data_IF_980145083059
#
_entry.id   IF_980145083059
#
_cell.length_a   1.000
_cell.length_b   1.000
_cell.length_c   1.000
_cell.angle_alpha   90.00
_cell.angle_beta   90.00
_cell.angle_gamma   90.00
#
_symmetry.space_group_name_H-M   'P 1'
#
loop_
_entity.id
_entity.type
_entity.pdbx_description
1 polymer ?
#
# COMPACT_ATOMS: atom_id res chain seq x y z
N UNK A 1 22.69 -17.82 -5.78
CA UNK A 1 22.27 -16.60 -5.44
C UNK A 1 23.16 -15.39 -5.16
N UNK A 2 22.72 -14.40 -6.64
CA UNK A 2 23.98 -13.39 -6.85
C UNK A 2 23.91 -12.34 -5.34
N UNK A 3 25.23 -13.05 -4.75
CA UNK A 3 25.58 -11.90 -4.31
C UNK A 3 26.04 -10.55 -4.38
N UNK A 4 25.31 -9.46 -3.51
CA UNK A 4 25.37 -7.91 -4.19
C UNK A 4 26.66 -7.81 -3.03
N UNK A 5 27.52 -8.53 -4.23
CA UNK A 5 29.10 -7.63 -3.33
C UNK A 5 28.97 -5.56 -4.07
N UNK A 6 28.44 -5.27 -2.80
CA UNK A 6 28.65 -3.80 -2.77
C UNK A 6 30.27 -3.47 -2.77
N UNK A 7 30.84 -2.89 -4.00
CA UNK A 7 31.90 -2.60 -3.95
C UNK A 7 32.27 -1.34 -3.11
N UNK A 8 33.41 -1.08 -2.48
CA UNK A 8 34.09 -0.74 -1.60
C UNK A 8 33.62 0.88 -2.49
N UNK A 9 34.22 0.72 -3.72
CA UNK A 9 34.32 2.06 -4.60
C UNK A 9 32.74 2.53 -4.92
N UNK A 10 32.28 1.37 -5.12
CA UNK A 10 30.20 1.91 -4.69
C UNK A 10 29.89 2.80 -3.65
N UNK A 11 30.16 2.45 -2.59
CA UNK A 11 29.95 3.15 -1.08
C UNK A 11 30.89 4.66 -1.27
N UNK A 12 32.11 4.34 -1.65
CA UNK A 12 32.59 5.81 -1.56
C UNK A 12 32.33 6.82 -3.09
N UNK A 13 31.62 6.19 -3.54
CA UNK A 13 31.00 7.22 -4.89
C UNK A 13 29.60 7.45 -4.38
N UNK A 14 28.71 6.68 -3.28
CA UNK A 14 27.42 7.05 -3.07
C UNK A 14 28.02 8.69 -1.62
N UNK A 15 28.70 8.29 -1.08
CA UNK A 15 29.53 9.74 -0.05
C UNK A 15 29.42 10.29 -0.94
N UNK A 16 30.17 10.63 -1.77
CA UNK A 16 30.88 11.85 -2.88
C UNK A 16 29.68 12.57 -3.17
N UNK A 17 28.52 11.76 -3.81
CA UNK A 17 27.17 12.42 -4.13
C UNK A 17 26.40 12.76 -3.19
N UNK A 18 26.24 12.12 -2.21
CA UNK A 18 25.62 12.95 -0.43
C UNK A 18 26.08 14.34 0.11
N UNK A 19 28.06 13.95 -0.30
CA UNK A 19 28.36 15.23 0.12
C UNK A 19 28.08 16.47 -0.60
N UNK A 20 28.40 16.24 -1.99
CA UNK A 20 27.83 17.48 -3.08
C UNK A 20 26.32 17.46 -3.17
N UNK A 21 25.45 16.71 -2.98
CA UNK A 21 23.89 17.12 -2.67
C UNK A 21 23.79 18.50 -1.24
N UNK A 22 24.43 18.08 -0.44
CA UNK A 22 24.39 18.62 0.87
C UNK A 22 24.93 19.93 0.50
N UNK A 23 26.32 20.39 -0.07
CA UNK A 23 27.44 21.04 -0.63
C UNK A 23 26.20 22.00 -1.60
N UNK A 24 25.46 21.64 -2.11
CA UNK A 24 24.74 22.42 -3.33
C UNK A 24 22.99 22.67 -2.37
N UNK A 25 22.82 21.70 -1.53
CA UNK A 25 21.57 22.31 -0.87
C UNK A 25 21.21 22.97 0.78
N UNK A 26 21.77 23.84 0.74
CA UNK A 26 21.98 24.82 2.17
C UNK A 26 20.86 24.58 3.27
N UNK A 27 19.24 24.38 2.31
CA UNK A 27 17.99 24.53 3.13
C UNK A 27 17.55 23.46 3.96
N UNK A 28 18.54 22.54 3.32
CA UNK A 28 17.92 20.94 3.55
C UNK A 28 18.65 20.16 4.40
N UNK A 29 18.71 19.99 5.69
CA UNK A 29 19.50 19.01 7.09
C UNK A 29 19.33 17.57 6.93
N UNK A 30 17.54 17.05 6.67
CA UNK A 30 17.54 15.62 6.02
C UNK A 30 16.92 15.78 5.13
N UNK A 31 17.28 14.51 4.88
CA UNK A 31 16.66 13.92 3.19
C UNK A 31 15.84 12.56 3.28
N UNK A 32 15.09 12.21 2.97
CA UNK A 32 14.83 10.94 2.46
C UNK A 32 15.46 10.48 1.49
N UNK A 33 15.88 8.55 1.75
CA UNK A 33 17.28 8.13 0.80
C UNK A 33 16.82 8.04 -0.64
N UNK A 34 15.66 8.27 -0.67
CA UNK A 34 14.74 7.86 -2.16
C UNK A 34 15.10 9.34 -2.69
N UNK A 35 15.05 10.19 -2.04
CA UNK A 35 15.19 11.56 -3.05
C UNK A 35 16.12 12.41 -3.45
N UNK A 36 17.73 11.53 -3.19
CA UNK A 36 18.97 11.52 -3.61
C UNK A 36 18.89 10.66 -4.99
N UNK A 37 18.60 9.83 -5.35
CA UNK A 37 18.49 8.83 -6.32
C UNK A 37 18.46 9.44 -7.63
N UNK A 38 18.24 10.50 -8.21
CA UNK A 38 18.24 11.54 -9.23
C UNK A 38 20.08 11.51 -9.24
N UNK A 39 20.64 12.04 -8.35
CA UNK A 39 21.60 12.72 -8.69
C UNK A 39 22.94 11.24 -8.51
N UNK A 40 22.35 10.06 -7.77
CA UNK A 40 22.81 9.01 -7.92
C UNK A 40 23.41 7.83 -9.39
N UNK A 41 21.79 8.73 -9.97
CA UNK A 41 21.81 8.12 -11.55
C UNK A 41 22.79 8.89 -12.05
N UNK A 42 22.48 9.98 -12.34
CA UNK A 42 23.52 10.92 -13.04
C UNK A 42 25.05 10.64 -12.93
N UNK A 43 25.59 10.51 -11.18
CA UNK A 43 26.39 10.27 -11.36
C UNK A 43 26.93 8.87 -11.18
N UNK A 44 26.33 8.18 -12.38
CA UNK A 44 26.36 7.06 -13.00
C UNK A 44 26.96 5.32 -11.82
N UNK A 45 26.12 6.00 -10.12
CA UNK A 45 25.96 4.75 -9.18
C UNK A 45 25.01 3.81 -9.29
N UNK A 46 24.14 3.98 -9.50
CA UNK A 46 22.94 3.21 -9.82
C UNK A 46 22.70 3.41 -11.91
N UNK A 47 21.93 2.01 -12.21
CA UNK A 47 21.34 2.37 -13.56
C UNK A 47 20.33 2.65 -14.42
N UNK A 48 19.23 2.78 -12.77
CA UNK A 48 18.36 3.12 -13.18
C UNK A 48 17.82 3.44 -11.35
N UNK A 49 16.54 4.14 -11.12
CA UNK A 49 15.44 4.19 -10.19
C UNK A 49 14.33 2.85 -9.90
N UNK A 50 14.75 2.22 -9.21
CA UNK A 50 13.43 0.70 -9.18
C UNK A 50 12.31 1.41 -8.02
N UNK A 51 11.17 1.15 -7.80
CA UNK A 51 10.64 1.26 -6.39
C UNK A 51 10.50 2.49 -5.54
N UNK A 52 11.11 3.57 -6.04
CA UNK A 52 11.39 4.97 -5.20
C UNK A 52 12.30 4.54 -4.45
N UNK A 53 13.76 4.55 -4.81
CA UNK A 53 15.41 4.07 -3.99
C UNK A 53 15.20 2.69 -3.58
N UNK A 54 14.65 1.52 -4.09
CA UNK A 54 14.84 0.62 -3.89
C UNK A 54 16.50 0.08 -3.79
N UNK A 55 17.46 0.66 -5.32
CA UNK A 55 18.72 0.60 -4.86
C UNK A 55 19.51 0.41 -4.12
N UNK A 56 19.44 2.05 -3.48
CA UNK A 56 20.24 2.44 -2.30
C UNK A 56 19.67 1.88 -1.38
N UNK A 57 18.17 1.82 -0.90
CA UNK A 57 18.31 0.98 0.25
C UNK A 57 18.48 -0.60 0.51
N UNK A 58 18.59 -0.82 -0.57
CA UNK A 58 19.61 -2.59 -0.85
C UNK A 58 20.93 -2.51 0.19
N UNK A 59 21.70 -1.42 -0.50
CA UNK A 59 22.84 -1.17 -0.20
C UNK A 59 22.88 -1.22 1.46
N UNK A 60 22.08 -0.33 1.55
CA UNK A 60 21.87 0.42 3.23
C UNK A 60 21.33 -0.77 3.95
N UNK A 61 20.64 -2.21 3.69
CA UNK A 61 20.05 -3.58 4.23
C UNK A 61 21.14 -4.09 4.98
N UNK A 62 22.14 -4.18 2.97
CA UNK A 62 23.76 -5.06 3.25
C UNK A 62 24.06 -4.69 4.39
N UNK A 63 24.56 -3.56 4.16
CA UNK A 63 25.17 -2.70 5.38
C UNK A 63 24.85 -2.93 6.96
N UNK A 64 23.57 -2.66 7.12
CA UNK A 64 23.03 -2.63 8.75
C UNK A 64 23.19 -4.49 8.74
N UNK A 65 22.94 -5.50 7.99
CA UNK A 65 22.83 -6.93 8.70
C UNK A 65 24.41 -7.12 8.82
N UNK A 66 25.60 -6.15 8.32
CA UNK A 66 27.04 -6.16 8.56
C UNK A 66 27.45 -5.37 9.72
N UNK A 67 26.63 -4.63 10.40
CA UNK A 67 26.64 -3.38 11.17
C UNK A 67 27.88 -2.82 10.70
N UNK A 68 27.72 -2.63 9.31
CA UNK A 68 28.92 -1.06 8.75
C UNK A 68 28.12 -0.39 8.03
N UNK A 69 27.35 0.70 8.72
CA UNK A 69 26.87 1.54 8.03
C UNK A 69 27.39 3.05 8.62
N UNK A 70 28.41 2.50 9.72
CA UNK A 70 29.39 3.57 9.79
C UNK A 70 30.17 3.91 8.40
N UNK A 71 30.24 2.99 7.32
CA UNK A 71 30.91 3.54 6.03
C UNK A 71 29.69 4.72 5.06
N UNK A 72 29.16 5.00 5.61
CA UNK A 72 28.40 6.41 5.30
C UNK A 72 27.66 6.71 6.77
N UNK A 73 28.56 8.10 6.96
CA UNK A 73 28.23 8.84 8.29
C UNK A 73 27.02 9.32 8.38
N UNK A 74 26.79 9.60 6.75
CA UNK A 74 25.30 10.47 6.71
C UNK A 74 24.14 9.69 6.30
N UNK A 75 24.02 8.66 6.53
CA UNK A 75 22.93 7.71 7.05
C UNK A 75 22.27 7.28 8.28
N UNK A 76 20.79 7.74 8.36
CA UNK A 76 20.29 7.43 9.60
C UNK A 76 19.38 6.23 9.11
N UNK A 77 18.69 5.06 10.11
CA UNK A 77 17.88 4.46 9.70
C UNK A 77 17.17 4.59 11.35
N UNK A 78 15.86 4.92 11.21
CA UNK A 78 14.75 5.33 11.47
C UNK A 78 14.12 3.83 11.85
N UNK A 79 13.82 3.32 13.06
CA UNK A 79 13.22 1.69 13.13
C UNK A 79 11.54 1.36 13.88
N UNK A 80 11.15 1.11 13.19
CA UNK A 80 9.75 0.96 13.92
C UNK A 80 9.26 -0.62 13.89
N UNK A 81 8.52 -0.90 14.47
CA UNK A 81 8.46 -2.33 14.70
C UNK A 81 8.10 -2.98 13.00
N UNK A 82 7.56 -2.73 12.39
CA UNK A 82 7.14 -3.14 10.92
C UNK A 82 8.04 -2.32 9.90
N UNK A 83 8.83 -1.54 10.00
CA UNK A 83 9.89 -0.97 8.80
C UNK A 83 11.44 -0.56 9.49
N UNK A 84 12.13 -0.36 8.50
CA UNK A 84 12.72 0.67 8.91
C UNK A 84 12.85 1.91 7.70
N UNK A 85 12.90 3.15 8.01
CA UNK A 85 12.84 3.96 7.13
C UNK A 85 14.61 4.36 7.05
N UNK A 86 14.88 5.09 6.23
CA UNK A 86 16.56 5.27 5.37
C UNK A 86 16.28 6.97 5.14
N UNK A 87 16.96 7.75 6.04
CA UNK A 87 17.43 8.91 5.72
C UNK A 87 18.77 9.42 5.89
N UNK A 88 19.12 10.50 5.43
CA UNK A 88 20.55 11.00 4.90
C UNK A 88 20.73 12.51 5.35
N UNK A 89 21.53 12.82 6.36
CA UNK A 89 21.95 13.83 7.15
C UNK A 89 22.70 14.06 6.82
N UNK A 90 22.82 15.75 7.08
CA UNK A 90 24.17 16.86 7.14
C UNK A 90 24.90 16.50 7.56
N UNK A 91 26.06 16.41 7.80
CA UNK A 91 27.17 16.30 8.58
C UNK A 91 26.83 17.48 10.16
N UNK A 92 26.86 16.79 11.32
CA UNK A 92 26.06 17.75 11.90
C UNK A 92 24.84 17.83 12.58
N UNK A 93 23.85 17.30 11.34
CA UNK A 93 22.64 17.88 11.69
C UNK A 93 22.26 17.00 12.74
N UNK A 94 20.76 17.06 13.37
CA UNK A 94 20.38 16.01 14.37
C UNK A 94 18.99 15.92 13.74
N UNK A 95 18.42 14.25 13.78
CA UNK A 95 17.23 13.58 12.83
C UNK A 95 16.07 14.49 13.65
N UNK A 96 15.33 14.87 12.58
CA UNK A 96 13.94 15.45 13.05
C UNK A 96 13.03 14.25 12.33
N UNK A 97 12.12 13.15 13.52
CA UNK A 97 10.95 12.30 13.00
C UNK A 97 10.64 13.30 11.79
N UNK A 98 9.92 12.46 10.77
CA UNK A 98 8.69 12.83 10.21
C UNK A 98 7.23 12.34 11.16
N UNK A 99 6.93 13.38 11.57
CA UNK A 99 5.73 13.24 12.44
C UNK A 99 4.38 12.51 11.02
N UNK A 100 4.60 12.86 10.09
CA UNK A 100 3.49 12.24 8.82
C UNK A 100 3.62 10.28 8.77
N UNK A 101 4.80 9.79 9.64
CA UNK A 101 4.63 8.34 9.33
C UNK A 101 3.54 7.68 10.07
N UNK A 102 3.27 8.62 11.44
CA UNK A 102 2.49 8.03 11.54
C UNK A 102 0.63 8.02 10.95
N UNK A 103 0.71 7.77 9.87
CA UNK A 103 -0.55 8.37 9.20
C UNK A 103 -1.16 7.11 8.85
N UNK A 104 -1.61 6.44 9.16
CA UNK A 104 -2.86 4.91 9.42
C UNK A 104 -2.50 4.72 8.08
N UNK A 105 -2.48 3.26 8.19
CA UNK A 105 -2.15 2.61 6.68
C UNK A 105 -3.83 2.51 5.99
N UNK A 106 -3.42 2.55 4.70
CA UNK A 106 -4.47 2.80 3.61
C UNK A 106 -5.47 1.47 4.03
N UNK A 107 -4.97 0.25 4.73
CA UNK A 107 -5.27 -0.79 5.24
C UNK A 107 -6.36 -0.40 6.51
N UNK A 108 -5.87 -0.33 7.07
CA UNK A 108 -6.30 0.39 8.61
C UNK A 108 -7.85 1.42 8.08
N UNK A 109 -7.47 3.01 7.16
CA UNK A 109 -8.31 3.68 6.68
C UNK A 109 -9.23 2.75 6.23
N UNK A 110 -9.19 1.71 4.65
CA UNK A 110 -9.91 0.69 4.33
C UNK A 110 -10.92 0.40 5.21
N UNK A 111 -10.32 -0.27 6.57
CA UNK A 111 -10.81 -1.03 7.48
C UNK A 111 -12.17 -0.30 8.35
N UNK A 112 -11.40 1.24 8.68
CA UNK A 112 -12.26 2.23 9.23
C UNK A 112 -13.13 2.58 8.74
N UNK A 113 -13.48 2.94 7.14
CA UNK A 113 -14.43 3.25 6.19
C UNK A 113 -15.37 2.09 6.26
N UNK A 114 -14.65 0.70 6.27
CA UNK A 114 -15.94 -0.48 5.97
C UNK A 114 -16.54 -0.90 7.67
N UNK A 115 -15.81 -0.51 8.81
CA UNK A 115 -16.85 -0.60 9.72
C UNK A 115 -17.60 0.51 10.33
N UNK A 116 -17.74 1.51 9.71
CA UNK A 116 -18.17 2.98 9.60
C UNK A 116 -19.35 2.79 8.70
N UNK A 117 -19.62 1.71 7.93
CA UNK A 117 -20.85 1.71 7.16
C UNK A 117 -22.47 1.63 7.36
N UNK A 118 -23.25 1.76 7.05
CA UNK A 118 -24.22 1.63 7.29
C UNK A 118 -24.46 -0.35 7.19
N UNK A 119 -23.53 -0.94 6.29
CA UNK A 119 -24.13 -2.29 6.16
C UNK A 119 -23.29 -2.75 7.21
N UNK A 120 -22.22 -2.39 7.55
CA UNK A 120 -21.68 -3.28 9.11
C UNK A 120 -22.34 -2.35 9.99
N UNK A 121 -22.52 -1.59 10.17
CA UNK A 121 -24.14 -1.58 11.72
C UNK A 121 -25.16 -2.19 11.89
N UNK A 122 -25.74 -2.44 10.68
CA UNK A 122 -27.15 -3.14 10.44
C UNK A 122 -26.49 -5.06 10.71
N UNK A 123 -25.29 -5.03 10.37
CA UNK A 123 -25.25 -6.92 10.00
C UNK A 123 -24.54 -6.90 11.23
N UNK A 124 -23.93 -6.25 12.09
CA UNK A 124 -23.61 -6.05 14.04
C UNK A 124 -24.64 -6.13 14.50
N UNK A 125 -25.90 -5.10 14.00
CA UNK A 125 -27.01 -5.81 15.12
C UNK A 125 -27.79 -7.34 14.53
N UNK A 126 -27.32 -7.25 13.58
CA UNK A 126 -28.30 -8.75 13.45
C UNK A 126 -26.99 -10.31 14.03
N UNK A 127 -25.71 -9.94 14.21
CA UNK A 127 -25.04 -10.65 14.98
C UNK A 127 -25.74 -10.91 16.27
N UNK A 128 -26.15 -9.52 16.89
CA UNK A 128 -26.53 -9.79 18.18
C UNK A 128 -27.67 -10.39 18.62
N UNK A 129 -28.86 -10.05 17.58
CA UNK A 129 -30.04 -10.80 17.43
C UNK A 129 -30.13 -12.12 17.65
N UNK A 130 -29.45 -12.71 16.20
CA UNK A 130 -29.39 -14.12 16.09
C UNK A 130 -28.17 -14.64 17.15
N UNK A 131 -27.29 -14.08 18.00
CA UNK A 131 -26.57 -14.07 18.86
C UNK A 131 -25.37 -15.59 18.03
N UNK A 132 -24.70 -15.06 16.83
CA UNK A 132 -24.03 -15.80 16.39
C UNK A 132 -23.72 -14.60 15.32
N UNK A 133 -22.32 -14.98 15.01
CA UNK A 133 -21.25 -13.91 14.27
C UNK A 133 -21.36 -14.49 12.96
N UNK A 134 -21.83 -13.17 12.00
CA UNK A 134 -21.95 -13.94 10.32
C UNK A 134 -20.46 -14.04 9.61
N UNK A 135 -20.49 -15.14 8.65
CA UNK A 135 -19.39 -14.77 7.48
C UNK A 135 -19.72 -13.69 6.74
N UNK A 136 -19.41 -12.23 7.08
CA UNK A 136 -18.96 -11.25 5.86
C UNK A 136 -18.75 -11.38 4.50
N UNK A 137 -18.99 -10.71 3.71
CA UNK A 137 -18.82 -11.08 2.51
C UNK A 137 -18.72 -12.26 1.83
N UNK A 138 -19.75 -12.99 2.40
CA UNK A 138 -19.45 -14.78 1.93
C UNK A 138 -19.79 -14.97 0.56
N UNK A 139 -19.03 -15.96 0.36
CA UNK A 139 -19.18 -16.38 -1.05
C UNK A 139 -19.57 -17.71 -1.52
N UNK A 140 -20.38 -18.26 -1.95
CA UNK A 140 -20.95 -19.28 -2.47
C UNK A 140 -20.18 -20.07 -4.03
N UNK A 141 -19.32 -21.44 -4.21
CA UNK A 141 -18.98 -21.81 -5.17
C UNK A 141 -20.52 -21.69 -5.97
N UNK A 142 -21.36 -21.84 -5.70
CA UNK A 142 -22.44 -21.90 -6.77
C UNK A 142 -22.87 -20.46 -7.13
N UNK A 143 -22.71 -19.12 -6.54
CA UNK A 143 -23.07 -17.90 -6.65
C UNK A 143 -22.15 -17.75 -7.09
N UNK A 144 -22.23 -17.27 -8.93
CA UNK A 144 -21.29 -16.96 -9.60
C UNK A 144 -21.68 -15.67 -10.88
N UNK A 145 -20.52 -14.89 -10.79
CA UNK A 145 -21.20 -13.41 -11.78
C UNK A 145 -21.29 -13.98 -13.31
N UNK A 146 -20.84 -13.61 -14.15
CA UNK A 146 -20.90 -13.30 -15.17
C UNK A 146 -19.57 -13.94 -16.07
N UNK A 147 -19.48 -15.13 -17.12
CA UNK A 147 -17.84 -15.41 -17.91
C UNK A 147 -17.10 -14.27 -18.38
N UNK A 148 -16.28 -14.27 -17.99
CA UNK A 148 -14.77 -13.46 -18.21
C UNK A 148 -14.59 -13.18 -19.12
N UNK A 149 -13.58 -12.60 -20.09
CA UNK A 149 -13.82 -12.10 -21.39
C UNK A 149 -12.72 -12.76 -22.05
N UNK A 150 -11.93 -14.01 -21.47
CA UNK A 150 -11.37 -14.81 -21.91
C UNK A 150 -11.80 -16.32 -21.36
N UNK A 151 -13.06 -16.90 -21.29
CA UNK A 151 -13.61 -17.81 -21.41
C UNK A 151 -13.36 -18.92 -19.83
N UNK A 152 -12.17 -18.82 -19.17
CA UNK A 152 -11.86 -19.78 -18.04
C UNK A 152 -12.18 -19.40 -17.04
N UNK A 153 -12.90 -18.42 -16.47
CA UNK A 153 -12.68 -17.79 -15.14
C UNK A 153 -14.25 -17.24 -15.04
N UNK A 154 -15.12 -17.54 -13.48
CA UNK A 154 -16.50 -16.50 -13.27
C UNK A 154 -15.98 -16.28 -12.11
N UNK A 155 -16.39 -14.71 -11.48
CA UNK A 155 -16.88 -14.23 -10.32
C UNK A 155 -17.12 -14.79 -9.43
N UNK A 156 -16.88 -15.03 -7.96
CA UNK A 156 -17.74 -15.66 -7.31
C UNK A 156 -18.43 -14.18 -6.39
N UNK A 157 -19.81 -14.27 -6.32
CA UNK A 157 -20.63 -12.70 -6.21
C UNK A 157 -20.77 -13.46 -4.33
N UNK A 158 -20.08 -12.53 -3.79
CA UNK A 158 -20.19 -12.03 -2.78
C UNK A 158 -21.25 -11.25 -2.23
N UNK A 159 -21.74 -12.44 -0.45
CA UNK A 159 -23.51 -11.72 -0.43
C UNK A 159 -22.59 -10.83 1.50
N UNK A 160 -23.68 -10.00 1.18
CA UNK A 160 -23.19 -9.12 2.89
C UNK A 160 -23.07 -10.37 3.81
N UNK A 161 -23.73 -11.01 4.23
CA UNK A 161 -23.69 -11.60 5.50
C UNK A 161 -23.98 -12.97 5.27
N UNK A 162 -23.76 -14.60 5.75
CA UNK A 162 -23.87 -15.70 5.82
C UNK A 162 -24.06 -15.83 7.63
N UNK A 163 -25.36 -16.41 7.89
CA UNK A 163 -24.68 -17.13 9.23
C UNK A 163 -25.16 -18.90 8.95
N UNK A 164 -24.03 -19.47 9.55
CA UNK A 164 -24.68 -20.96 9.15
C UNK A 164 -25.56 -21.70 10.22
N UNK A 165 -25.34 -21.31 11.38
CA UNK A 165 -25.86 -22.19 12.19
C UNK A 165 -27.78 -21.67 11.90
N UNK A 166 -28.09 -20.72 11.73
CA UNK A 166 -29.06 -20.31 11.32
C UNK A 166 -30.17 -20.30 9.79
N UNK A 167 -28.72 -20.85 9.52
CA UNK A 167 -28.94 -21.37 7.59
C UNK A 167 -29.56 -19.38 6.86
N UNK A 168 -29.51 -18.69 7.27
CA UNK A 168 -29.89 -17.30 6.87
C UNK A 168 -28.64 -16.57 6.09
N UNK A 169 -28.69 -16.46 5.49
CA UNK A 169 -28.54 -15.39 4.10
C UNK A 169 -28.80 -13.76 4.18
N UNK A 170 -27.78 -12.92 4.17
CA UNK A 170 -28.93 -11.81 4.01
C UNK A 170 -27.64 -10.19 2.91
N UNK A 171 -28.41 -9.95 2.24
CA UNK A 171 -28.07 -9.43 1.41
C UNK A 171 -28.52 -7.72 1.55
N UNK A 172 -27.20 -6.88 1.37
CA UNK A 172 -27.53 -5.75 1.92
C UNK A 172 -27.98 -4.37 0.37
N UNK A 173 -29.03 -3.96 0.35
CA UNK A 173 -29.37 -3.31 -1.02
C UNK A 173 -29.07 -1.48 -0.49
N UNK A 174 -27.73 -1.13 -0.39
CA UNK A 174 -28.51 0.19 -0.85
C UNK A 174 -29.22 1.17 -1.54
N UNK A 175 -29.76 1.74 -0.71
CA UNK A 175 -30.95 2.55 -2.11
C UNK A 175 -30.53 3.51 -2.23
N UNK A 176 -30.55 3.53 -4.08
CA UNK A 176 -29.39 4.48 -4.84
C UNK A 176 -30.67 5.87 -4.51
N UNK A 177 -29.81 7.18 -4.89
CA UNK A 177 -30.39 8.37 -4.51
C UNK A 177 -31.42 8.65 -5.81
N UNK A 178 -32.56 9.39 -6.06
CA UNK A 178 -33.02 9.69 -6.89
C UNK A 178 -32.55 10.33 -8.36
N UNK A 179 -30.94 10.85 -7.95
CA UNK A 179 -30.37 11.17 -8.95
C UNK A 179 -29.67 10.09 -9.31
N UNK A 180 -28.98 8.85 -9.27
CA UNK A 180 -28.65 8.05 -9.52
C UNK A 180 -29.37 6.67 -10.65
N UNK A 181 -31.00 6.79 -10.20
CA UNK A 181 -31.77 6.23 -11.07
C UNK A 181 -32.16 6.91 -12.56
N UNK A 182 -32.03 7.80 -12.59
CA UNK A 182 -31.26 8.89 -13.87
C UNK A 182 -30.83 8.76 -14.80
N UNK A 183 -29.32 7.87 -14.31
CA UNK A 183 -28.10 7.99 -15.19
C UNK A 183 -28.09 6.11 -15.55
N UNK A 184 -28.47 5.38 -14.89
CA UNK A 184 -28.33 4.07 -15.12
C UNK A 184 -30.04 3.77 -16.18
N UNK A 185 -30.97 4.56 -16.07
CA UNK A 185 -31.93 4.22 -17.32
C UNK A 185 -31.42 4.98 -18.21
N UNK A 186 -30.30 5.75 -18.49
CA UNK A 186 -29.68 6.06 -19.77
C UNK A 186 -28.47 5.09 -20.34
N UNK A 187 -28.09 4.31 -19.33
CA UNK A 187 -27.30 3.37 -19.48
C UNK A 187 -27.70 2.11 -19.92
N UNK A 188 -29.13 1.28 -19.38
CA UNK A 188 -29.20 0.24 -19.93
C UNK A 188 -29.88 0.45 -21.32
N UNK A 189 -28.75 -0.12 -22.25
CA UNK A 189 -29.13 -1.07 -23.69
C UNK A 189 -29.07 -2.79 -23.15
N UNK A 190 -30.45 -2.72 -22.86
CA UNK A 190 -31.12 -3.86 -23.38
C UNK A 190 -30.72 -4.61 -24.15
N UNK A 191 -29.71 -5.65 -24.65
CA UNK A 191 -29.18 -6.50 -25.03
C UNK A 191 -30.14 -7.78 -24.50
N UNK A 192 -31.46 -8.09 -23.93
CA UNK A 192 -32.12 -9.21 -23.96
C UNK A 192 -33.50 -8.97 -24.94
N UNK A 193 -33.18 -9.75 -25.96
CA UNK A 193 -34.50 -9.93 -26.94
C UNK A 193 -35.35 -10.37 -26.74
N UNK A 194 -36.72 -9.63 -25.73
CA UNK A 194 -37.50 -10.13 -25.72
C UNK A 194 -38.52 -9.17 -25.05
N UNK A 195 -39.91 -8.51 -25.96
CA UNK A 195 -40.70 -7.55 -25.90
C UNK A 195 -41.78 -7.84 -24.91
N UNK A 196 -42.55 -7.26 -23.90
CA UNK A 196 -43.81 -7.52 -23.94
C UNK A 196 -44.64 -6.33 -25.04
#
# INVERSE_FOLDING_TARGET
>A
MKNSNISEDQVAQINKVIENYFNTNTEKNSIPAKDIMSDLIEAGVFTKDTKKGLPLRKVFRALDKEKALDKIPAVHAERTETAVYWYLLREGAEFVPNEAIRAVSKKEKAQETRENSDEFYVLDLCDEVLNEKASRKHTFPFLLGDMHKRGKTRTKLPLAAFYKEANLVIEFLEKESEADQDEEKLNVMTVSGITS
#
